data_IF_664288880728
#
_entry.id   IF_664288880728
#
_cell.length_a   1.000
_cell.length_b   1.000
_cell.length_c   1.000
_cell.angle_alpha   90.00
_cell.angle_beta   90.00
_cell.angle_gamma   90.00
#
_symmetry.space_group_name_H-M   'P 1'
#
loop_
_entity.id
_entity.type
_entity.pdbx_description
1 polymer ?
#
# COMPACT_ATOMS: atom_id res chain seq x y z
N UNK A 1 12.39 25.67 18.09
CA UNK A 1 11.59 25.06 19.05
C UNK A 1 11.79 23.56 19.40
N UNK A 2 12.94 23.21 19.89
CA UNK A 2 13.52 21.77 20.26
C UNK A 2 13.10 21.31 21.90
N UNK A 3 12.36 20.84 22.48
CA UNK A 3 12.11 20.08 23.26
C UNK A 3 10.99 19.45 23.85
N UNK A 4 10.94 18.04 23.37
CA UNK A 4 9.78 17.36 24.98
C UNK A 4 9.76 15.73 23.78
N UNK A 5 11.27 15.15 23.99
CA UNK A 5 11.04 13.81 23.47
C UNK A 5 11.18 13.11 25.20
N UNK A 6 10.47 13.17 26.03
CA UNK A 6 11.09 12.51 27.26
C UNK A 6 9.90 11.70 28.14
N UNK A 7 9.59 11.05 27.95
CA UNK A 7 8.72 9.78 28.22
C UNK A 7 8.73 8.25 27.09
N UNK A 8 9.96 8.11 27.08
CA UNK A 8 9.61 6.59 25.95
C UNK A 8 9.71 5.82 27.11
N UNK A 9 9.29 4.92 27.11
CA UNK A 9 9.12 3.62 27.84
C UNK A 9 10.53 2.66 26.59
N UNK A 10 11.58 2.34 28.16
CA UNK A 10 12.98 1.65 27.33
C UNK A 10 12.51 0.50 26.56
N UNK A 11 11.53 -0.19 26.07
CA UNK A 11 11.28 -1.59 25.64
C UNK A 11 11.53 -1.83 24.20
N UNK A 12 11.57 -0.40 23.57
CA UNK A 12 11.78 -0.54 21.88
C UNK A 12 13.03 -0.26 21.59
N UNK A 13 14.35 -0.11 22.34
CA UNK A 13 15.24 0.16 21.51
C UNK A 13 16.45 -1.22 21.87
N UNK A 14 16.33 -1.92 20.66
CA UNK A 14 17.18 -3.26 20.49
C UNK A 14 18.23 -2.25 20.06
N UNK A 15 19.54 -2.41 20.47
CA UNK A 15 20.90 -2.24 19.85
C UNK A 15 21.32 -3.02 19.57
N UNK A 16 21.52 -3.33 17.66
CA UNK A 16 22.31 -4.93 17.56
C UNK A 16 23.79 -4.35 16.66
N UNK A 17 24.37 -4.11 17.12
CA UNK A 17 26.08 -4.57 16.58
C UNK A 17 26.50 -6.14 16.72
N UNK A 18 26.02 -6.60 15.76
CA UNK A 18 27.06 -7.81 15.81
C UNK A 18 27.34 -7.85 13.65
N UNK A 19 28.33 -7.47 13.12
CA UNK A 19 28.42 -8.03 11.94
C UNK A 19 29.02 -8.97 11.30
N UNK A 20 28.25 -10.05 10.72
CA UNK A 20 28.17 -11.40 10.76
C UNK A 20 28.17 -11.11 9.08
N UNK A 21 29.28 -11.62 8.18
CA UNK A 21 29.17 -11.60 6.33
C UNK A 21 29.27 -12.80 6.58
N UNK A 22 27.47 -13.04 5.75
CA UNK A 22 27.09 -14.38 5.39
C UNK A 22 27.31 -14.04 3.36
N UNK A 23 28.11 -14.82 3.11
CA UNK A 23 27.77 -14.96 1.52
C UNK A 23 26.51 -14.94 1.13
N UNK A 24 26.27 -14.36 -0.06
CA UNK A 24 24.56 -14.22 -0.31
C UNK A 24 24.87 -15.29 -1.98
N UNK A 25 23.88 -16.28 -0.94
CA UNK A 25 23.17 -17.34 -2.21
C UNK A 25 22.22 -16.61 -2.47
N UNK A 26 22.17 -15.99 -3.82
CA UNK A 26 21.57 -15.85 -4.30
C UNK A 26 20.89 -16.83 -5.11
N UNK A 27 19.92 -17.65 -4.07
CA UNK A 27 19.33 -18.86 -4.84
C UNK A 27 18.00 -19.03 -4.30
N UNK A 28 16.89 -19.19 -5.99
CA UNK A 28 15.93 -19.89 -6.23
C UNK A 28 14.88 -20.00 -5.27
N UNK A 29 14.05 -18.72 -3.99
CA UNK A 29 13.65 -19.06 -3.09
C UNK A 29 12.29 -18.01 -3.54
N UNK A 30 12.43 -17.75 -4.62
CA UNK A 30 11.80 -16.38 -4.80
C UNK A 30 9.98 -16.33 -5.29
N UNK A 31 9.63 -17.27 -5.76
CA UNK A 31 8.86 -17.74 -6.25
C UNK A 31 7.22 -18.33 -6.08
N UNK A 32 7.90 -18.73 -4.22
CA UNK A 32 6.83 -19.38 -3.17
C UNK A 32 6.68 -18.67 -2.05
N UNK A 33 7.19 -16.99 -1.96
CA UNK A 33 6.94 -16.39 -0.73
C UNK A 33 4.99 -15.86 -0.81
N UNK A 34 4.56 -16.07 -1.54
CA UNK A 34 3.19 -14.91 -1.92
C UNK A 34 2.20 -16.11 -1.44
N UNK A 35 1.53 -15.58 -0.55
CA UNK A 35 0.23 -16.54 -0.43
C UNK A 35 -1.17 -15.96 -0.68
N UNK A 36 -1.89 -16.97 -1.03
CA UNK A 36 -3.08 -16.39 -1.80
C UNK A 36 -3.88 -15.84 -0.81
N UNK A 37 -4.07 -17.26 0.52
CA UNK A 37 -4.74 -16.94 2.28
C UNK A 37 -3.84 -15.89 2.68
N UNK A 38 -3.05 -15.69 2.47
CA UNK A 38 -2.72 -14.39 3.81
C UNK A 38 -3.12 -12.83 2.99
N UNK A 39 -3.34 -12.90 1.40
CA UNK A 39 -3.54 -11.89 1.05
C UNK A 39 -4.90 -11.39 0.91
N UNK A 40 -6.12 -13.26 0.69
CA UNK A 40 -7.08 -13.00 1.01
C UNK A 40 -7.51 -12.26 2.44
N UNK A 41 -6.93 -12.89 3.34
CA UNK A 41 -7.10 -12.43 4.83
C UNK A 41 -7.03 -10.58 5.07
N UNK A 42 -5.92 -10.10 4.19
CA UNK A 42 -5.46 -8.74 4.35
C UNK A 42 -6.48 -8.35 3.65
N UNK A 43 -7.01 -8.66 2.30
CA UNK A 43 -8.56 -8.20 1.98
C UNK A 43 -9.65 -8.01 2.48
N UNK A 44 -10.02 -9.13 3.27
CA UNK A 44 -10.85 -9.04 4.00
C UNK A 44 -10.85 -8.11 4.95
N UNK A 45 -9.69 -7.75 6.04
CA UNK A 45 -9.47 -7.05 7.10
C UNK A 45 -9.57 -5.46 5.89
N UNK A 46 -9.09 -5.28 4.76
CA UNK A 46 -8.98 -4.46 4.02
C UNK A 46 -10.63 -3.49 4.16
N UNK A 47 -11.34 -4.39 3.61
CA UNK A 47 -12.94 -4.41 2.99
C UNK A 47 -13.45 -4.09 4.57
N UNK A 48 -13.47 -4.65 5.69
CA UNK A 48 -14.04 -4.46 6.68
C UNK A 48 -13.48 -2.95 7.43
N UNK A 49 -12.50 -2.95 7.30
CA UNK A 49 -11.89 -1.35 7.52
C UNK A 49 -12.55 -0.60 7.14
N UNK A 50 -13.49 -0.64 6.23
CA UNK A 50 -14.11 0.57 5.09
C UNK A 50 -15.62 0.39 5.68
N UNK A 51 -15.71 -0.33 6.33
CA UNK A 51 -17.19 -0.08 7.11
C UNK A 51 -17.84 1.16 7.88
N UNK A 52 -19.03 1.42 7.61
CA UNK A 52 -19.72 2.85 8.60
C UNK A 52 -19.09 2.34 10.39
N UNK A 53 -18.92 1.09 10.75
CA UNK A 53 -18.53 0.58 11.98
C UNK A 53 -17.25 -0.09 12.39
N UNK A 54 -15.80 0.12 11.90
CA UNK A 54 -14.88 -0.75 11.50
C UNK A 54 -14.71 -1.64 12.61
N UNK A 55 -14.22 -0.48 14.11
CA UNK A 55 -14.66 -0.80 15.43
C UNK A 55 -15.24 -2.50 15.91
N UNK A 56 -16.76 -2.19 15.03
CA UNK A 56 -17.72 -3.54 15.01
C UNK A 56 -17.31 -4.47 13.97
N UNK A 57 -17.28 -3.89 13.00
CA UNK A 57 -17.26 -5.15 11.69
C UNK A 57 -16.12 -6.09 11.49
N UNK A 58 -14.85 -5.44 11.84
CA UNK A 58 -13.65 -5.89 11.71
C UNK A 58 -13.44 -6.99 12.75
N UNK A 59 -13.55 -6.92 14.16
CA UNK A 59 -13.81 -8.09 14.62
C UNK A 59 -15.04 -9.14 14.98
N UNK A 60 -15.83 -8.94 14.48
CA UNK A 60 -17.37 -9.72 14.12
C UNK A 60 -16.81 -10.35 12.88
N UNK A 61 -15.96 -9.96 11.73
CA UNK A 61 -16.21 -10.79 11.11
C UNK A 61 -14.49 -11.67 10.87
N UNK A 62 -13.44 -10.85 11.53
CA UNK A 62 -12.38 -11.47 11.31
C UNK A 62 -12.12 -11.45 13.08
N UNK A 63 -12.23 -12.94 13.84
CA UNK A 63 -12.30 -12.92 15.31
C UNK A 63 -10.59 -13.04 15.45
N UNK A 64 -10.11 -12.18 16.77
CA UNK A 64 -9.18 -11.88 17.38
C UNK A 64 -8.40 -10.73 16.67
N UNK A 65 -9.24 -9.77 15.53
CA UNK A 65 -8.35 -8.57 15.05
C UNK A 65 -9.81 -7.74 15.91
N UNK A 66 -8.56 -6.51 16.31
CA UNK A 66 -9.08 -5.37 16.72
C UNK A 66 -8.54 -3.87 16.45
N UNK A 67 -10.18 -3.13 16.06
CA UNK A 67 -9.11 -1.79 15.17
C UNK A 67 -8.87 -0.80 16.87
N UNK A 68 -7.16 -0.40 16.09
CA UNK A 68 -7.02 0.84 17.43
C UNK A 68 -7.62 1.83 17.05
N UNK A 69 -8.03 2.34 15.77
CA UNK A 69 -7.81 3.43 15.35
C UNK A 69 -8.20 3.82 14.22
N UNK A 70 -9.02 4.70 13.51
CA UNK A 70 -9.65 4.82 12.46
C UNK A 70 -9.25 6.75 12.17
N UNK A 71 -8.94 6.82 11.11
CA UNK A 71 -8.55 8.05 10.85
C UNK A 71 -9.34 8.36 9.48
N UNK A 72 -9.85 9.20 9.38
CA UNK A 72 -10.54 9.96 7.89
C UNK A 72 -10.28 11.56 8.12
N UNK A 73 -9.60 11.99 6.67
CA UNK A 73 -9.57 13.48 6.32
C UNK A 73 -10.67 13.75 4.95
N UNK A 74 -10.87 14.96 4.82
CA UNK A 74 -11.48 14.93 3.39
C UNK A 74 -9.15 14.94 2.62
N UNK A 75 -9.63 14.02 1.52
CA UNK A 75 -8.32 13.55 1.00
C UNK A 75 -8.59 14.88 -0.32
N UNK A 76 -7.12 14.84 -1.03
CA UNK A 76 -7.54 15.79 -2.16
C UNK A 76 -9.01 16.40 -3.35
N UNK A 77 -9.32 16.96 -3.62
CA UNK A 77 -10.34 17.50 -4.13
C UNK A 77 -11.07 16.36 -5.30
N UNK A 78 -10.14 15.78 -5.94
CA UNK A 78 -10.29 15.12 -6.88
C UNK A 78 -10.33 13.18 -6.41
N UNK A 79 -10.00 13.09 -5.29
CA UNK A 79 -10.04 11.84 -4.27
C UNK A 79 -11.05 11.71 -2.94
N UNK A 80 -11.68 12.71 -2.66
CA UNK A 80 -12.91 12.27 -1.68
C UNK A 80 -11.95 12.39 -0.44
N UNK A 81 -13.10 11.68 0.41
CA UNK A 81 -12.42 11.35 1.54
C UNK A 81 -11.39 10.22 1.36
N UNK A 82 -10.43 10.36 2.57
CA UNK A 82 -9.39 9.83 2.90
C UNK A 82 -9.29 9.22 3.84
N UNK A 83 -8.91 7.74 4.05
CA UNK A 83 -8.97 6.75 4.79
C UNK A 83 -7.84 6.02 5.77
N UNK A 84 -7.92 5.81 7.16
CA UNK A 84 -6.35 5.03 7.14
C UNK A 84 -7.09 4.04 8.45
N UNK A 85 -6.98 2.86 8.44
CA UNK A 85 -7.42 2.04 9.14
C UNK A 85 -6.13 1.20 10.39
N UNK A 86 -5.98 1.04 11.63
CA UNK A 86 -5.36 0.77 12.50
C UNK A 86 -5.66 -0.76 12.59
N UNK A 87 -5.45 -1.91 12.66
CA UNK A 87 -5.78 -3.02 13.68
C UNK A 87 -4.68 -3.63 13.95
N UNK A 88 -5.10 -4.32 14.82
CA UNK A 88 -4.05 -5.29 15.54
C UNK A 88 -4.77 -6.98 16.28
N UNK A 89 -3.93 -7.95 16.02
CA UNK A 89 -4.38 -9.62 16.23
C UNK A 89 -3.36 -9.57 17.31
N UNK A 90 -3.13 -9.38 18.31
CA UNK A 90 -2.37 -9.72 19.90
C UNK A 90 -2.02 -11.57 19.83
N UNK A 91 -2.76 -12.75 19.32
CA UNK A 91 -2.54 -14.25 19.38
C UNK A 91 -1.57 -14.27 17.83
N UNK A 92 -1.81 -13.43 16.90
CA UNK A 92 -1.15 -13.67 15.72
C UNK A 92 0.34 -12.79 15.86
N UNK A 93 0.51 -11.54 17.00
CA UNK A 93 1.42 -10.98 17.18
C UNK A 93 1.53 -10.10 15.35
N UNK A 94 0.71 -9.44 15.29
CA UNK A 94 0.57 -8.84 13.82
C UNK A 94 -0.29 -7.20 13.65
N UNK A 95 0.34 -6.64 12.95
CA UNK A 95 -0.18 -5.12 12.99
C UNK A 95 -0.83 -5.05 12.12
N UNK A 96 -2.07 -4.84 11.56
CA UNK A 96 -2.52 -4.55 10.19
C UNK A 96 -2.76 -2.22 9.96
N UNK A 97 -2.25 -2.22 8.77
CA UNK A 97 -2.72 -0.51 8.43
C UNK A 97 -3.31 -1.05 7.08
N UNK A 98 -4.31 -0.41 6.85
CA UNK A 98 -5.56 -0.32 5.84
C UNK A 98 -5.48 1.10 5.31
N UNK A 99 -5.08 1.27 4.30
CA UNK A 99 -5.43 2.62 3.32
C UNK A 99 -6.38 2.31 2.40
N UNK A 100 -7.23 3.31 2.35
CA UNK A 100 -8.26 3.60 1.17
C UNK A 100 -8.75 5.14 1.21
N UNK A 101 -8.39 5.51 -0.59
CA UNK A 101 -8.69 6.42 -0.93
C UNK A 101 -10.73 6.61 -1.56
N UNK A 102 -11.03 7.77 -1.57
CA UNK A 102 -12.24 8.10 -1.55
C UNK A 102 -12.92 6.29 -2.75
N UNK A 103 -13.87 6.58 -2.89
CA UNK A 103 -15.52 5.78 -3.65
C UNK A 103 -14.97 6.39 -5.29
N UNK A 104 -14.50 7.79 -4.81
CA UNK A 104 -15.19 8.37 -6.55
C UNK A 104 -13.70 8.21 -6.99
N UNK A 105 -12.69 6.98 -7.37
CA UNK A 105 -11.90 6.10 -8.03
C UNK A 105 -12.81 6.04 -9.31
N UNK A 106 -14.06 5.77 -9.80
CA UNK A 106 -14.66 5.56 -10.88
C UNK A 106 -14.74 6.82 -11.58
N UNK A 107 -15.51 7.63 -10.85
CA UNK A 107 -15.33 8.99 -11.57
C UNK A 107 -14.04 10.02 -11.27
N UNK A 108 -13.36 9.28 -10.74
CA UNK A 108 -11.55 9.91 -10.76
C UNK A 108 -11.00 9.96 -11.96
N UNK A 109 -11.54 8.27 -12.46
CA UNK A 109 -10.26 7.08 -13.91
C UNK A 109 -11.37 8.01 -14.74
N UNK A 110 -13.24 8.26 -14.92
CA UNK A 110 -14.05 8.76 -15.60
C UNK A 110 -14.15 10.36 -15.81
N UNK A 111 -13.64 11.49 -14.59
CA UNK A 111 -13.65 12.91 -14.47
C UNK A 111 -12.15 13.00 -15.13
N UNK A 112 -10.46 12.35 -13.61
CA UNK A 112 -9.72 12.69 -14.61
C UNK A 112 -9.17 11.90 -15.66
N UNK A 113 -10.00 10.98 -16.66
CA UNK A 113 -9.46 10.77 -17.55
C UNK A 113 -8.55 11.89 -18.15
N UNK A 114 -9.24 12.93 -18.46
CA UNK A 114 -8.30 14.02 -18.59
C UNK A 114 -7.09 14.34 -17.97
N UNK A 115 -6.59 14.20 -16.60
CA UNK A 115 -5.89 14.56 -15.86
C UNK A 115 -4.47 13.24 -16.47
N UNK A 116 -5.24 12.13 -16.29
CA UNK A 116 -4.27 11.06 -16.09
C UNK A 116 -3.46 10.74 -17.59
N UNK A 117 -3.86 11.69 -18.50
CA UNK A 117 -3.53 11.72 -20.17
C UNK A 117 -3.32 13.11 -20.31
N UNK A 118 -3.07 13.49 -19.22
CA UNK A 118 -1.99 15.18 -19.12
C UNK A 118 -0.71 14.32 -19.44
N UNK A 119 0.06 15.36 -20.37
CA UNK A 119 1.49 14.83 -20.57
C UNK A 119 2.18 15.25 -19.49
N UNK A 120 1.98 15.97 -18.86
CA UNK A 120 2.85 16.23 -17.32
C UNK A 120 1.66 16.02 -16.75
N UNK A 121 1.78 15.03 -15.69
CA UNK A 121 0.86 14.58 -14.43
C UNK A 121 2.10 15.54 -13.17
N UNK A 122 1.36 16.30 -12.52
CA UNK A 122 2.39 17.53 -11.57
C UNK A 122 2.65 16.40 -10.38
N UNK A 123 3.71 16.67 -9.88
CA UNK A 123 5.28 16.09 -8.85
C UNK A 123 4.99 17.01 -7.66
N UNK A 124 5.13 16.43 -6.62
CA UNK A 124 5.58 17.02 -5.24
C UNK A 124 6.70 16.12 -4.54
N UNK A 125 7.68 16.58 -3.95
CA UNK A 125 8.47 15.77 -2.85
C UNK A 125 7.68 15.81 -2.02
N UNK A 126 7.99 14.08 -1.80
CA UNK A 126 7.81 13.40 -0.31
C UNK A 126 8.67 12.69 -0.03
N UNK A 127 9.27 13.24 1.53
CA UNK A 127 10.67 12.66 1.94
C UNK A 127 12.06 12.77 0.97
N UNK A 128 11.92 13.99 0.10
CA UNK A 128 13.02 14.09 -1.25
C UNK A 128 12.51 13.05 -2.47
N UNK A 129 11.60 12.68 -2.77
CA UNK A 129 11.58 11.66 -3.40
C UNK A 129 10.02 12.27 -4.30
N UNK A 130 10.17 12.11 -5.49
CA UNK A 130 8.87 12.53 -6.45
C UNK A 130 8.04 11.76 -6.63
N UNK A 131 6.63 12.02 -5.83
CA UNK A 131 5.25 11.24 -5.81
C UNK A 131 4.28 12.16 -6.87
N UNK A 132 3.40 11.98 -7.24
CA UNK A 132 2.11 12.27 -7.87
C UNK A 132 1.76 13.22 -6.46
N UNK A 133 1.39 14.62 -6.98
CA UNK A 133 1.07 15.78 -6.24
C UNK A 133 -0.11 15.19 -4.83
N UNK A 134 -1.22 14.46 -5.98
CA UNK A 134 -2.57 14.60 -5.15
C UNK A 134 -2.41 13.39 -3.92
N UNK A 135 -1.35 12.32 -4.35
CA UNK A 135 -1.41 11.76 -3.47
C UNK A 135 -0.56 12.22 -2.09
N UNK A 136 0.66 13.31 -2.39
CA UNK A 136 1.18 13.63 -1.55
C UNK A 136 0.82 14.41 -0.73
N UNK A 137 -0.50 15.11 -1.01
CA UNK A 137 -1.34 16.40 -0.40
C UNK A 137 -1.88 15.21 0.77
N UNK A 138 -2.42 14.14 -0.47
CA UNK A 138 -3.60 13.67 0.66
C UNK A 138 -2.84 12.78 1.65
N UNK A 139 -2.02 12.31 1.43
CA UNK A 139 -0.84 11.35 2.57
C UNK A 139 -0.58 12.25 3.58
N UNK A 140 -0.44 13.57 3.68
CA UNK A 140 0.22 14.87 4.21
C UNK A 140 -1.24 14.95 5.16
N UNK A 141 -2.65 15.31 4.71
CA UNK A 141 -3.10 15.56 5.41
C UNK A 141 -3.89 14.18 6.15
N UNK A 142 -3.85 13.26 6.16
CA UNK A 142 -3.97 12.26 6.77
C UNK A 142 -2.90 11.82 7.80
N UNK A 143 -1.41 11.91 7.58
CA UNK A 143 -0.27 11.57 8.73
C UNK A 143 -0.86 13.53 9.83
N UNK A 144 -1.24 14.08 9.42
CA UNK A 144 -1.45 15.51 10.30
C UNK A 144 -2.95 15.18 10.63
N UNK A 145 -3.80 14.32 10.46
CA UNK A 145 -5.19 14.54 10.64
C UNK A 145 -5.41 13.26 11.77
N UNK A 146 -4.17 13.15 12.38
CA UNK A 146 -4.56 11.80 13.72
C UNK A 146 -3.36 10.22 13.60
N UNK A 147 -3.28 10.37 11.95
CA UNK A 147 -2.44 9.08 11.69
C UNK A 147 -0.80 8.89 12.13
N UNK A 148 -0.38 10.19 12.45
CA UNK A 148 1.09 10.12 13.04
C UNK A 148 0.86 9.56 14.34
N UNK A 149 0.05 10.16 14.98
CA UNK A 149 -0.20 9.81 16.63
C UNK A 149 -0.55 8.50 16.77
N UNK A 150 -1.39 8.03 16.06
CA UNK A 150 -2.14 6.80 15.44
C UNK A 150 -1.16 5.60 15.50
N UNK A 151 -0.13 6.11 14.47
CA UNK A 151 0.69 4.57 14.33
C UNK A 151 1.97 5.17 15.63
N UNK A 152 2.28 6.00 16.30
CA UNK A 152 3.31 6.60 17.29
C UNK A 152 2.72 5.32 18.48
N UNK A 153 1.35 5.66 18.71
CA UNK A 153 0.87 4.64 19.75
C UNK A 153 0.42 3.20 19.49
N UNK A 154 0.42 2.80 17.96
CA UNK A 154 0.82 1.07 18.06
C UNK A 154 2.07 0.81 18.02
N UNK A 155 2.96 1.68 17.68
CA UNK A 155 4.47 1.69 17.52
C UNK A 155 4.70 1.46 19.20
N UNK A 156 4.55 1.95 20.02
CA UNK A 156 4.82 2.13 21.28
C UNK A 156 4.44 0.71 21.92
N UNK A 157 3.15 0.28 21.62
CA UNK A 157 2.84 -0.62 22.46
C UNK A 157 3.45 -2.29 21.37
N UNK A 158 3.11 -2.17 20.27
CA UNK A 158 3.32 -3.50 19.57
C UNK A 158 4.76 -3.44 18.61
N UNK A 159 5.28 -2.73 19.04
CA UNK A 159 7.18 -2.37 17.83
C UNK A 159 7.66 -3.83 17.90
N UNK A 160 7.46 -4.97 18.48
CA UNK A 160 8.07 -5.86 18.35
C UNK A 160 7.25 -7.16 17.28
N UNK A 161 5.54 -6.38 16.88
CA UNK A 161 4.79 -7.30 15.99
C UNK A 161 5.14 -7.08 14.16
N UNK A 162 5.44 -7.94 13.40
CA UNK A 162 5.26 -8.21 11.78
C UNK A 162 4.25 -6.95 11.92
N UNK A 163 4.35 -6.06 10.91
CA UNK A 163 3.50 -5.25 10.04
C UNK A 163 2.79 -5.79 8.63
N UNK A 164 1.56 -5.46 8.70
CA UNK A 164 1.16 -5.29 6.74
C UNK A 164 0.49 -3.94 6.90
N UNK A 165 0.75 -3.68 6.07
CA UNK A 165 0.40 -2.21 5.33
C UNK A 165 -0.06 -2.77 4.37
N UNK A 166 -1.15 -2.33 3.52
CA UNK A 166 -1.72 -2.60 2.75
C UNK A 166 -2.98 -1.31 1.94
N UNK A 167 -3.66 -1.52 0.97
CA UNK A 167 -4.36 -0.20 0.37
C UNK A 167 -4.98 -0.72 -1.42
N UNK A 168 -6.00 -0.09 -1.33
CA UNK A 168 -6.40 0.04 -2.90
C UNK A 168 -6.27 0.62 -3.60
N UNK A 169 -6.09 0.96 -5.26
CA UNK A 169 -6.27 1.76 -6.08
C UNK A 169 -5.36 2.82 -5.12
N UNK A 170 -5.43 4.34 -5.45
CA UNK A 170 -4.97 5.52 -4.26
C UNK A 170 -4.55 5.04 -2.80
N UNK A 171 -5.10 4.15 -2.62
CA UNK A 171 -4.65 3.54 -1.04
C UNK A 171 -4.12 2.57 -1.21
N UNK A 172 -3.36 2.01 -2.19
CA UNK A 172 -2.09 1.65 -2.37
C UNK A 172 -0.95 2.68 -2.54
N UNK A 173 -0.95 3.18 -3.39
CA UNK A 173 -0.03 4.75 -3.26
C UNK A 173 -0.08 4.99 -1.90
N UNK A 174 -1.07 5.35 -0.96
CA UNK A 174 -0.81 5.78 0.33
C UNK A 174 -0.06 4.88 1.04
N UNK A 175 -0.59 3.80 0.98
CA UNK A 175 0.90 2.85 1.83
C UNK A 175 1.75 2.77 0.88
N UNK A 176 2.18 2.84 0.38
CA UNK A 176 3.43 2.84 -0.22
C UNK A 176 4.33 3.95 0.85
N UNK A 177 3.88 5.19 0.69
CA UNK A 177 3.94 6.56 1.05
C UNK A 177 4.33 6.18 2.39
N UNK A 178 3.42 5.15 3.36
CA UNK A 178 3.31 4.92 4.74
C UNK A 178 4.39 4.13 5.01
N UNK A 179 4.33 2.76 4.05
CA UNK A 179 6.07 2.09 4.38
C UNK A 179 7.28 2.78 4.27
N UNK A 180 8.08 3.51 3.17
CA UNK A 180 8.77 4.66 3.22
C UNK A 180 8.69 5.46 4.68
N UNK A 181 8.16 6.46 4.95
CA UNK A 181 7.73 7.03 6.06
C UNK A 181 8.23 6.60 7.41
N UNK A 182 7.63 5.51 7.66
CA UNK A 182 7.66 4.18 8.72
C UNK A 182 8.89 4.03 8.78
N UNK A 183 9.98 3.56 7.58
CA UNK A 183 11.03 3.14 7.41
C UNK A 183 12.23 4.26 7.63
N UNK A 184 11.76 5.37 7.36
CA UNK A 184 12.85 6.22 7.62
C UNK A 184 12.46 6.88 9.03
N UNK A 185 11.98 7.07 9.11
CA UNK A 185 11.84 7.27 10.67
C UNK A 185 12.18 6.06 12.02
N UNK A 186 12.53 4.86 11.62
CA UNK A 186 13.17 3.64 11.91
C UNK A 186 12.11 3.22 13.15
N UNK A 187 10.77 3.17 12.66
CA UNK A 187 9.87 2.54 13.80
C UNK A 187 10.31 1.03 12.70
N UNK A 188 9.33 0.10 12.26
CA UNK A 188 9.64 -1.24 11.38
C UNK A 188 10.65 -1.26 10.90
N UNK A 189 11.30 -2.19 11.46
CA UNK A 189 12.09 -3.00 10.28
C UNK A 189 11.63 -3.59 9.03
N UNK A 190 12.85 -3.14 7.92
CA UNK A 190 12.23 -3.40 6.76
C UNK A 190 11.89 -5.03 6.22
N UNK A 191 12.65 -6.31 7.51
CA UNK A 191 12.32 -7.56 7.50
C UNK A 191 10.56 -8.21 7.96
N UNK A 192 10.52 -7.23 9.07
CA UNK A 192 9.12 -7.54 9.28
C UNK A 192 7.68 -6.47 8.73
N UNK A 193 8.00 -5.45 7.54
CA UNK A 193 6.54 -5.14 6.63
C UNK A 193 6.36 -5.43 5.65
N UNK A 194 5.64 -5.91 5.67
CA UNK A 194 4.90 -6.68 4.01
C UNK A 194 3.96 -5.29 3.53
N UNK A 195 4.00 -5.20 2.50
CA UNK A 195 2.67 -4.40 1.73
C UNK A 195 2.65 -5.27 0.29
N UNK A 196 0.64 -4.76 0.82
CA UNK A 196 -0.24 -5.39 0.14
C UNK A 196 -1.08 -4.22 -0.87
N UNK A 197 -0.57 -3.91 -1.87
CA UNK A 197 -1.05 -3.30 -2.76
C UNK A 197 -2.39 -3.89 -3.45
N UNK A 198 -3.19 -3.15 -3.86
CA UNK A 198 -4.43 -3.68 -4.87
C UNK A 198 -4.60 -2.98 -6.00
N UNK A 199 -4.71 -2.93 -7.18
CA UNK A 199 -4.56 -2.03 -8.20
C UNK A 199 -4.12 -0.86 -8.41
N UNK A 200 -2.78 -1.25 -7.47
CA UNK A 200 -1.92 0.48 -7.56
C UNK A 200 -1.83 1.11 -8.88
N UNK A 201 -1.90 2.14 -8.55
CA UNK A 201 -1.30 2.88 -10.14
C UNK A 201 -0.33 3.40 -9.88
N UNK A 202 0.93 4.03 -10.84
CA UNK A 202 2.22 4.51 -10.37
C UNK A 202 2.20 5.54 -9.74
N UNK A 203 2.64 5.74 -8.51
CA UNK A 203 2.32 6.42 -7.18
C UNK A 203 3.46 7.40 -7.54
N UNK A 204 4.93 7.29 -7.69
CA UNK A 204 5.86 8.44 -7.96
C UNK A 204 6.96 7.91 -9.08
N UNK A 205 7.75 8.52 -9.14
CA UNK A 205 9.02 8.74 -10.07
C UNK A 205 9.75 7.24 -9.69
N UNK A 206 10.66 6.44 -10.61
CA UNK A 206 11.36 5.27 -9.89
C UNK A 206 12.25 5.34 -8.82
N UNK A 207 12.98 6.62 -8.49
CA UNK A 207 13.60 6.63 -7.36
C UNK A 207 12.64 6.38 -5.75
N UNK A 208 10.67 6.80 -6.02
CA UNK A 208 10.41 6.26 -5.13
C UNK A 208 10.27 5.00 -5.13
N UNK A 209 9.46 4.55 -6.60
CA UNK A 209 9.33 2.91 -6.36
C UNK A 209 10.54 2.12 -5.54
N UNK A 210 11.89 2.63 -6.23
CA UNK A 210 13.18 2.11 -5.28
C UNK A 210 12.77 2.42 -3.69
N UNK A 211 12.33 3.62 -3.24
CA UNK A 211 12.48 3.50 -1.78
C UNK A 211 11.30 2.69 -1.57
N UNK A 212 10.21 2.61 -1.96
CA UNK A 212 9.50 1.34 -1.40
C UNK A 212 9.90 0.44 -1.39
N UNK A 213 10.37 -0.38 -2.34
CA UNK A 213 11.62 -1.49 -2.56
C UNK A 213 12.30 -2.14 -1.11
N UNK A 214 12.75 -0.86 -1.21
CA UNK A 214 14.10 -0.88 0.19
C UNK A 214 13.14 -1.09 1.41
N UNK A 215 12.05 -0.36 1.58
CA UNK A 215 11.18 0.00 2.86
C UNK A 215 10.58 -1.37 3.54
N UNK A 216 10.16 -2.64 2.28
CA UNK A 216 9.53 -3.85 2.87
C UNK A 216 10.00 -4.64 2.15
N UNK A 217 10.30 -6.14 3.33
CA UNK A 217 11.02 -7.23 2.23
C UNK A 217 9.82 -7.81 1.49
N UNK A 218 8.47 -7.56 1.72
CA UNK A 218 7.56 -8.01 0.70
C UNK A 218 6.78 -6.96 0.62
N UNK A 219 6.15 -7.17 -0.56
CA UNK A 219 5.70 -6.24 -1.23
C UNK A 219 4.94 -6.30 -2.88
N UNK A 220 3.90 -7.16 -2.30
CA UNK A 220 3.33 -7.81 -3.61
C UNK A 220 2.20 -6.50 -3.94
N UNK A 221 2.46 -6.93 -5.49
CA UNK A 221 1.00 -5.56 -6.39
C UNK A 221 0.01 -7.08 -6.81
N UNK A 222 -1.29 -6.80 -5.99
CA UNK A 222 -2.38 -7.94 -6.16
C UNK A 222 -2.95 -7.41 -7.81
N UNK A 223 -2.92 -7.29 -8.72
CA UNK A 223 -3.96 -7.26 -9.81
C UNK A 223 -4.71 -7.92 -10.49
N UNK A 224 -5.99 -7.61 -11.33
CA UNK A 224 -6.65 -8.37 -12.25
C UNK A 224 -6.34 -7.23 -13.36
N UNK A 225 -7.16 -7.97 -14.70
CA UNK A 225 -6.68 -7.25 -16.03
C UNK A 225 -7.51 -6.17 -15.78
N UNK A 226 -7.18 -4.40 -15.18
CA UNK A 226 -7.24 -3.46 -14.78
C UNK A 226 -6.66 -2.48 -15.11
N UNK A 227 -7.17 -1.77 -15.81
CA UNK A 227 -6.39 -0.41 -16.26
C UNK A 227 -5.68 1.09 -15.96
N UNK A 228 -6.44 0.50 -14.37
CA UNK A 228 -5.68 1.72 -13.51
C UNK A 228 -3.80 1.66 -13.33
N UNK A 229 -3.90 0.06 -13.17
CA UNK A 229 -2.66 -0.16 -12.96
C UNK A 229 -1.21 0.55 -14.32
N UNK A 230 -1.84 0.60 -15.07
CA UNK A 230 -1.40 1.53 -16.48
C UNK A 230 -1.17 3.05 -15.94
N UNK A 231 -1.15 3.73 -15.14
CA UNK A 231 -1.71 4.99 -15.44
C UNK A 231 -0.59 5.46 -14.14
N UNK A 232 -0.41 6.94 -13.95
CA UNK A 232 0.20 7.46 -14.91
C UNK A 232 0.80 6.81 -16.51
N UNK A 233 0.95 6.61 -17.36
CA UNK A 233 1.63 6.39 -18.16
C UNK A 233 3.28 6.05 -17.84
N UNK A 234 3.86 5.45 -18.27
CA UNK A 234 5.24 5.61 -17.98
C UNK A 234 6.74 5.20 -19.52
N UNK A 235 7.34 6.49 -19.45
CA UNK A 235 8.42 6.37 -20.53
C UNK A 235 9.65 5.49 -19.91
N UNK A 236 9.89 5.02 -19.00
CA UNK A 236 10.66 3.99 -18.25
C UNK A 236 10.90 3.21 -19.10
N UNK A 237 11.93 2.68 -19.06
CA UNK A 237 12.27 1.13 -20.52
C UNK A 237 12.94 0.33 -19.06
N UNK A 238 13.60 0.39 -18.13
CA UNK A 238 14.24 -0.51 -17.06
C UNK A 238 14.38 0.56 -15.58
N UNK A 239 14.63 -0.20 -14.69
CA UNK A 239 15.19 0.02 -13.22
C UNK A 239 16.58 0.09 -13.47
N UNK A 240 17.03 1.15 -13.43
CA UNK A 240 18.68 1.61 -13.03
C UNK A 240 18.53 1.98 -11.99
N UNK A 241 19.14 1.58 -10.65
CA UNK A 241 19.08 2.34 -9.51
C UNK A 241 20.69 2.98 -9.61
N UNK A 242 21.60 3.14 -10.44
CA UNK A 242 22.55 4.17 -10.54
C UNK A 242 22.12 5.24 -11.14
N UNK A 243 21.21 5.50 -11.95
CA UNK A 243 20.72 6.28 -12.51
C UNK A 243 19.18 6.46 -12.66
N UNK A 244 18.53 6.94 -11.50
CA UNK A 244 17.03 6.38 -11.99
C UNK A 244 16.44 8.18 -12.67
N UNK A 245 15.38 7.38 -13.19
CA UNK A 245 14.67 8.25 -14.12
C UNK A 245 13.37 9.14 -13.57
N UNK A 246 13.24 10.02 -14.14
CA UNK A 246 11.99 11.51 -13.99
C UNK A 246 10.88 10.76 -14.58
N UNK A 247 10.24 9.44 -14.57
CA UNK A 247 9.20 8.73 -14.50
C UNK A 247 8.48 7.61 -13.60
N UNK A 248 7.40 7.56 -14.25
CA UNK A 248 6.48 7.34 -13.12
C UNK A 248 6.93 5.62 -12.89
N UNK A 249 6.70 5.04 -12.44
CA UNK A 249 7.46 3.79 -11.97
C UNK A 249 6.84 2.67 -11.31
N UNK A 250 6.10 1.40 -11.16
CA UNK A 250 5.75 0.92 -10.07
C UNK A 250 6.80 0.14 -8.94
N UNK A 251 6.35 0.07 -7.86
CA UNK A 251 7.61 -0.58 -7.06
C UNK A 251 7.15 -2.24 -7.26
N UNK A 252 8.21 -3.20 -6.57
CA UNK A 252 7.56 -4.21 -5.64
C UNK A 252 7.38 -5.84 -7.56
N UNK A 253 6.77 -6.80 -6.52
CA UNK A 253 6.32 -7.76 -7.45
C UNK A 253 4.89 -7.87 -8.23
N UNK A 254 4.54 -7.59 -9.11
CA UNK A 254 3.55 -8.01 -9.69
C UNK A 254 2.70 -9.12 -9.66
N UNK A 255 1.39 -9.62 -8.72
CA UNK A 255 0.75 -11.09 -8.85
C UNK A 255 -0.60 -10.64 -9.52
N UNK A 256 -0.23 -11.04 -10.53
CA UNK A 256 -1.02 -10.97 -11.85
C UNK A 256 -2.24 -12.58 -11.53
N UNK A 257 -3.71 -11.68 -11.56
CA UNK A 257 -4.67 -12.66 -11.73
C UNK A 257 -5.29 -11.84 -12.87
N UNK A 258 -5.63 -13.23 -13.95
CA UNK A 258 -6.44 -13.11 -15.35
C UNK A 258 -8.07 -13.46 -15.19
N UNK A 259 -8.73 -12.31 -15.03
CA UNK A 259 -10.73 -12.47 -14.94
C UNK A 259 -10.59 -12.42 -16.60
N UNK A 260 -11.34 -13.67 -17.10
CA UNK A 260 -11.83 -13.92 -17.77
C UNK A 260 -13.70 -13.97 -17.95
N UNK A 261 -14.09 -14.51 -19.18
CA UNK A 261 -15.42 -14.52 -19.25
C UNK A 261 -15.90 -16.27 -18.36
N UNK A 262 -15.03 -17.54 -18.05
CA UNK A 262 -15.37 -18.26 -17.90
C UNK A 262 -14.51 -18.43 -15.88
N UNK A 263 -13.98 -17.55 -15.50
CA UNK A 263 -13.32 -17.28 -14.39
C UNK A 263 -12.55 -16.33 -14.66
N UNK A 264 -11.60 -16.99 -13.34
CA UNK A 264 -10.28 -16.34 -12.88
C UNK A 264 -9.11 -17.51 -12.61
N UNK A 265 -8.57 -16.72 -13.76
CA UNK A 265 -6.82 -17.86 -13.41
C UNK A 265 -5.45 -16.91 -12.88
N UNK A 266 -4.95 -17.72 -12.31
CA UNK A 266 -3.81 -17.45 -11.55
C UNK A 266 -3.71 -17.74 -10.27
N UNK A 267 -2.52 -16.99 -9.18
CA UNK A 267 -2.04 -15.89 -9.69
C UNK A 267 -0.34 -16.42 -10.23
N UNK A 268 0.14 -15.49 -11.51
CA UNK A 268 1.87 -15.68 -11.98
C UNK A 268 2.06 -14.06 -11.44
N UNK A 269 3.28 -14.44 -10.47
CA UNK A 269 3.76 -13.78 -10.52
C UNK A 269 5.16 -13.08 -11.29
N UNK A 270 5.48 -11.37 -11.17
CA UNK A 270 5.96 -11.34 -12.37
C UNK A 270 7.47 -10.57 -11.63
N UNK A 271 8.09 -10.71 -12.34
CA UNK A 271 9.69 -10.35 -12.01
C UNK A 271 9.83 -9.46 -11.37
N UNK A 272 9.33 -8.24 -12.09
CA UNK A 272 8.50 -6.35 -11.35
C UNK A 272 7.45 -6.35 -11.56
N UNK A 273 6.86 -4.73 -10.86
CA UNK A 273 5.68 -4.45 -10.78
C UNK A 273 5.51 -3.82 -12.04
N UNK A 274 6.53 -3.17 -12.57
CA UNK A 274 6.60 -3.25 -14.45
C UNK A 274 6.66 -4.30 -15.62
N UNK A 275 7.03 -5.43 -15.12
CA UNK A 275 7.00 -6.39 -16.21
C UNK A 275 5.79 -6.46 -17.18
N UNK A 276 6.26 -6.37 -18.29
CA UNK A 276 5.01 -6.07 -19.83
C UNK A 276 4.12 -6.93 -19.97
N UNK A 277 4.61 -8.54 -20.19
CA UNK A 277 3.86 -9.19 -20.25
C UNK A 277 2.39 -9.95 -18.82
N UNK A 278 2.86 -9.07 -17.93
CA UNK A 278 2.04 -8.95 -16.58
C UNK A 278 1.40 -7.54 -16.47
N UNK A 279 1.10 -6.62 -17.36
CA UNK A 279 0.11 -5.68 -17.10
C UNK A 279 -0.60 -5.82 -17.84
N UNK A 280 -1.18 -6.63 -17.73
CA UNK A 280 -2.62 -6.81 -19.13
C UNK A 280 -3.47 -5.84 -18.18
N UNK A 281 -3.85 -4.88 -19.41
CA UNK A 281 -5.42 -4.22 -18.39
C UNK A 281 -5.91 -3.31 -19.93
N UNK A 282 -7.23 -3.51 -20.04
CA UNK A 282 -7.92 -2.33 -21.04
C UNK A 282 -8.78 -1.13 -20.45
N UNK A 283 -9.22 -0.33 -20.80
CA UNK A 283 -10.31 0.77 -20.24
C UNK A 283 -11.79 0.23 -20.06
N UNK A 284 -12.08 -0.90 -20.72
CA UNK A 284 -13.40 -2.32 -21.16
C UNK A 284 -13.12 -2.79 -19.60
N UNK A 285 -11.98 -3.17 -18.74
CA UNK A 285 -11.78 -3.64 -17.78
C UNK A 285 -11.81 -3.04 -16.39
N UNK A 286 -11.99 -1.67 -16.36
CA UNK A 286 -12.12 -0.60 -14.94
C UNK A 286 -13.47 -1.77 -13.98
N UNK A 287 -14.29 -2.31 -14.59
CA UNK A 287 -14.79 -3.19 -13.71
C UNK A 287 -14.17 -4.12 -12.52
N UNK A 288 -12.85 -4.17 -12.36
CA UNK A 288 -12.02 -4.90 -11.91
C UNK A 288 -11.36 -4.49 -10.70
N UNK A 289 -11.56 -2.97 -10.84
CA UNK A 289 -10.47 -1.95 -10.18
C UNK A 289 -10.45 -2.24 -8.57
N UNK A 290 -12.09 -2.13 -8.52
CA UNK A 290 -12.76 -2.39 -6.89
C UNK A 290 -12.90 -3.49 -6.09
N UNK A 291 -12.61 -4.86 -6.91
CA UNK A 291 -13.02 -6.36 -6.57
C UNK A 291 -11.91 -7.41 -6.93
N UNK A 292 -11.40 -7.43 -4.91
CA UNK A 292 -10.63 -8.30 -5.21
C UNK A 292 -11.27 -9.85 -4.44
N UNK A 293 -10.98 -11.24 -4.86
CA UNK A 293 -11.49 -12.56 -4.65
C UNK A 293 -13.10 -12.27 -4.42
N UNK A 294 -13.55 -12.54 -3.58
CA UNK A 294 -15.14 -12.35 -3.32
C UNK A 294 -15.89 -11.17 -2.57
N UNK A 295 -14.90 -9.60 -2.68
CA UNK A 295 -15.13 -8.86 -1.85
C UNK A 295 -14.75 -7.65 -2.87
N UNK A 296 -15.65 -6.82 -3.32
CA UNK A 296 -16.01 -5.87 -4.34
C UNK A 296 -16.38 -4.22 -3.49
N UNK A 297 -15.65 -3.30 -3.64
CA UNK A 297 -16.10 -1.88 -3.49
C UNK A 297 -17.04 -1.29 -4.43
N UNK A 298 -18.69 -1.48 -3.46
CA UNK A 298 -19.80 -0.57 -3.70
C UNK A 298 -19.80 0.28 -3.33
N UNK A 299 -20.83 1.14 -3.90
CA UNK A 299 -21.52 2.41 -3.95
C UNK A 299 -21.10 3.12 -2.39
N UNK A 300 -21.63 1.96 -1.52
CA UNK A 300 -22.13 2.10 -0.06
C UNK A 300 -20.80 1.44 0.89
N UNK A 301 -20.11 1.77 1.95
CA UNK A 301 -19.46 1.42 3.09
C UNK A 301 -20.11 0.04 3.35
N UNK A 302 -20.06 -1.44 3.29
CA UNK A 302 -19.94 -2.43 4.07
C UNK A 302 -20.55 -2.78 5.47
N UNK A 303 -22.07 -2.96 5.38
CA UNK A 303 -22.62 -3.24 6.66
C UNK A 303 -22.12 -4.44 7.29
N UNK A 304 -21.94 -4.54 8.64
CA UNK A 304 -22.39 -6.01 9.94
C UNK A 304 -23.43 -5.75 10.73
#
# INVERSE_FOLDING_TARGET
ESENFRSMRLSCLILLLLLVNFPTLTDAQDQNSFSDATSKTVWNLAWWGTSQTPQKCVPLKNPGWQVLSVISVPGAPIFGQALAVISVNEAMKLVHIHFRGSESVTNFIFSGYTYLLQANFPVQPFEGLNVAQEFAKTFTALWQGGLREATNSAWDEYCDFPIYVSGNSVGACLASMYAVKIKKFGLWETSTISLYSYSSPRCGYQEFAMAVDAAAKERYMIRYNDYVIQLPTTSCTSLNTASPQNCFWHPGWGIQYNKGLFGTTGPTRCATGETAGCMAGNILNIGNHNGFYTLSYGLFPPTC
#
